data_IF_548769647525
#
_entry.id   IF_548769647525
#
_cell.length_a   1.000
_cell.length_b   1.000
_cell.length_c   1.000
_cell.angle_alpha   90.00
_cell.angle_beta   90.00
_cell.angle_gamma   90.00
#
_symmetry.space_group_name_H-M   'P 1'
#
loop_
_entity.id
_entity.type
_entity.pdbx_description
1 polymer ?
#
# COMPACT_ATOMS: atom_id res chain seq x y z
N UNK A 1 9.88 11.08 23.96
CA UNK A 1 10.11 10.26 23.54
C UNK A 1 8.88 9.14 24.53
N UNK A 2 7.73 9.32 24.54
CA UNK A 2 7.17 8.06 25.10
C UNK A 2 7.56 6.31 24.37
N UNK A 3 7.65 5.33 25.45
CA UNK A 3 8.11 4.03 25.02
C UNK A 3 9.15 4.00 24.18
N UNK A 4 10.88 4.10 24.51
CA UNK A 4 11.65 3.84 23.56
C UNK A 4 12.16 2.23 23.84
N UNK A 5 10.97 1.62 24.03
CA UNK A 5 10.46 0.01 24.15
C UNK A 5 10.28 -0.70 22.97
N UNK A 6 9.25 -0.18 22.09
CA UNK A 6 8.22 -0.57 21.26
C UNK A 6 9.26 -1.66 20.59
N UNK A 7 10.29 -1.01 19.55
CA UNK A 7 11.02 -1.94 18.92
C UNK A 7 11.55 -2.93 19.32
N UNK A 8 12.06 -3.04 20.52
CA UNK A 8 13.06 -3.96 21.55
C UNK A 8 12.02 -4.90 22.04
N UNK A 9 10.67 -4.90 22.13
CA UNK A 9 9.59 -5.96 22.51
C UNK A 9 9.15 -6.75 21.12
N UNK A 10 9.67 -7.24 19.75
CA UNK A 10 9.30 -7.72 19.20
C UNK A 10 10.53 -8.15 17.98
N UNK A 11 10.61 -9.21 17.39
CA UNK A 11 11.92 -9.43 16.57
C UNK A 11 11.48 -8.71 15.08
N UNK A 12 12.63 -8.44 14.84
CA UNK A 12 12.69 -7.22 13.38
C UNK A 12 13.61 -8.31 11.95
N UNK A 13 13.07 -7.58 11.30
CA UNK A 13 14.02 -8.44 9.67
C UNK A 13 14.05 -6.91 9.05
N UNK A 14 15.82 -7.05 8.90
CA UNK A 14 16.04 -5.84 7.21
C UNK A 14 16.21 -6.41 6.29
N UNK A 15 15.41 -6.10 5.43
CA UNK A 15 15.15 -6.15 4.21
C UNK A 15 16.36 -5.37 3.32
N UNK A 16 17.21 -5.65 3.28
CA UNK A 16 18.08 -5.03 2.03
C UNK A 16 17.62 -3.96 0.95
N UNK A 17 18.36 -2.92 1.15
CA UNK A 17 17.39 -1.91 0.00
C UNK A 17 18.23 -1.60 -0.82
N UNK A 18 17.62 -0.91 -2.11
CA UNK A 18 18.13 -0.34 -3.15
C UNK A 18 18.68 1.28 -2.84
N UNK A 19 19.26 2.11 -1.90
CA UNK A 19 18.74 2.98 -1.86
C UNK A 19 20.45 3.75 -2.25
N UNK A 20 21.18 3.37 -2.95
CA UNK A 20 22.55 3.41 -3.38
C UNK A 20 22.00 3.58 -4.94
N UNK A 21 20.79 3.05 -5.60
CA UNK A 21 20.34 2.86 -6.65
C UNK A 21 20.33 4.68 -7.65
N UNK A 22 19.71 5.53 -6.53
CA UNK A 22 19.86 7.04 -6.79
C UNK A 22 20.86 7.53 -7.89
N UNK A 23 22.05 6.50 -7.65
CA UNK A 23 23.38 7.13 -8.42
C UNK A 23 23.52 6.67 -10.22
N UNK A 24 22.63 5.80 -10.32
CA UNK A 24 22.60 4.82 -11.42
C UNK A 24 21.84 5.90 -12.65
N UNK A 25 22.43 5.65 -13.47
CA UNK A 25 21.71 6.31 -14.33
C UNK A 25 20.09 5.48 -14.74
N UNK A 26 18.94 6.18 -15.09
CA UNK A 26 17.91 5.66 -15.71
C UNK A 26 17.71 5.42 -17.23
N UNK A 27 17.21 4.29 -17.75
CA UNK A 27 17.29 4.01 -18.72
C UNK A 27 16.02 3.40 -19.26
N UNK A 28 14.82 3.39 -17.99
CA UNK A 28 13.92 3.06 -18.15
C UNK A 28 12.31 3.59 -19.14
N UNK A 29 11.80 3.32 -20.11
CA UNK A 29 10.65 4.09 -20.68
C UNK A 29 9.64 4.20 -19.45
N UNK A 30 9.08 5.38 -18.61
CA UNK A 30 8.13 5.23 -17.92
C UNK A 30 7.73 4.52 -16.60
N UNK A 31 8.86 3.78 -16.31
CA UNK A 31 9.28 3.14 -15.32
C UNK A 31 10.37 3.03 -14.47
N UNK A 32 10.67 4.08 -13.51
CA UNK A 32 11.38 4.84 -13.22
C UNK A 32 12.33 3.73 -12.33
N UNK A 33 13.65 3.47 -12.69
CA UNK A 33 14.72 2.08 -11.70
C UNK A 33 13.89 0.66 -11.50
N UNK A 34 12.96 0.42 -12.64
CA UNK A 34 11.68 -0.59 -12.84
C UNK A 34 12.94 -2.39 -12.22
N UNK A 35 14.17 -2.06 -12.81
CA UNK A 35 14.99 -3.05 -12.49
C UNK A 35 15.28 -3.69 -10.98
N UNK A 36 15.88 -2.43 -10.23
CA UNK A 36 16.05 -2.34 -9.11
C UNK A 36 14.86 -2.49 -8.04
N UNK A 37 13.38 -1.65 -8.29
CA UNK A 37 12.56 -2.05 -7.78
C UNK A 37 11.64 -3.47 -7.69
N UNK A 38 11.85 -4.13 -8.97
CA UNK A 38 11.52 -5.26 -9.09
C UNK A 38 12.37 -6.33 -8.41
N UNK A 39 13.73 -5.84 -8.60
CA UNK A 39 14.78 -6.87 -7.21
C UNK A 39 14.09 -6.34 -5.29
N UNK A 40 13.70 -5.06 -5.33
CA UNK A 40 13.29 -4.70 -4.22
C UNK A 40 12.00 -5.59 -3.32
N UNK A 41 11.07 -5.31 -4.65
CA UNK A 41 9.56 -6.39 -4.31
C UNK A 41 9.99 -7.37 -4.29
N UNK A 42 11.23 -8.12 -4.67
CA UNK A 42 11.00 -9.66 -4.93
C UNK A 42 11.44 -10.04 -3.32
N UNK A 43 12.62 -9.35 -2.67
CA UNK A 43 13.19 -9.58 -1.86
C UNK A 43 11.85 -9.12 -0.43
N UNK A 44 10.84 -7.92 -0.72
CA UNK A 44 9.93 -8.13 0.82
C UNK A 44 8.61 -9.13 0.22
N UNK A 45 8.73 -9.60 -0.76
CA UNK A 45 7.90 -10.72 -1.22
C UNK A 45 8.21 -11.99 -0.17
N UNK A 46 9.47 -12.13 -0.70
CA UNK A 46 10.37 -13.29 0.15
C UNK A 46 10.11 -12.99 1.75
N UNK A 47 10.79 -11.91 2.22
CA UNK A 47 10.48 -12.21 3.33
C UNK A 47 9.13 -12.09 4.77
N UNK A 48 7.92 -11.29 3.31
CA UNK A 48 6.42 -11.62 4.11
C UNK A 48 6.11 -13.50 3.66
N UNK A 49 6.60 -14.19 2.58
CA UNK A 49 6.33 -15.20 2.66
C UNK A 49 7.11 -15.86 3.59
N UNK A 50 8.16 -15.90 4.03
CA UNK A 50 8.73 -16.69 5.29
C UNK A 50 8.07 -16.38 6.22
N UNK A 51 7.84 -15.01 6.53
CA UNK A 51 7.22 -15.04 7.83
C UNK A 51 5.76 -15.55 8.13
N UNK A 52 5.01 -15.25 7.24
CA UNK A 52 3.93 -15.80 7.49
C UNK A 52 3.84 -17.41 7.48
N UNK A 53 4.71 -18.14 6.58
CA UNK A 53 4.83 -19.51 7.17
C UNK A 53 5.72 -20.10 8.24
N UNK A 54 6.37 -18.79 8.57
CA UNK A 54 6.78 -19.06 10.47
C UNK A 54 5.81 -18.75 11.13
N UNK A 55 4.04 -18.49 10.62
CA UNK A 55 2.96 -17.63 11.82
C UNK A 55 3.58 -16.75 12.91
N UNK A 56 4.51 -15.71 11.70
CA UNK A 56 4.36 -14.65 12.06
C UNK A 56 3.47 -13.44 11.77
N UNK A 57 3.09 -12.59 12.27
CA UNK A 57 2.21 -11.34 11.90
C UNK A 57 3.15 -10.33 11.57
N UNK A 58 3.67 -10.04 9.83
CA UNK A 58 4.56 -9.13 9.78
C UNK A 58 3.76 -7.37 9.42
N UNK A 59 4.58 -6.49 10.40
CA UNK A 59 4.19 -5.30 9.94
C UNK A 59 5.29 -4.88 9.30
N UNK A 60 4.94 -4.42 7.69
CA UNK A 60 6.02 -4.19 7.21
C UNK A 60 6.05 -2.29 7.00
N UNK A 61 7.22 -1.99 7.32
CA UNK A 61 7.52 -0.22 7.07
C UNK A 61 9.03 0.06 5.94
N UNK A 62 7.94 0.99 4.87
CA UNK A 62 8.98 1.02 3.71
C UNK A 62 8.86 2.46 3.64
N UNK A 63 9.74 2.74 3.10
CA UNK A 63 9.93 4.01 2.01
C UNK A 63 8.46 4.46 1.28
N UNK A 64 8.69 3.98 -0.15
CA UNK A 64 8.04 4.28 -1.12
C UNK A 64 7.00 3.35 -0.85
N UNK A 65 5.37 3.46 -1.71
CA UNK A 65 4.50 2.35 -1.42
C UNK A 65 4.43 1.61 -3.25
N UNK A 66 5.76 1.48 -3.39
CA UNK A 66 5.73 0.28 -4.34
C UNK A 66 6.03 -1.15 -4.03
N UNK A 67 6.40 -1.06 -2.41
CA UNK A 67 6.83 -2.09 -1.42
C UNK A 67 5.41 -3.00 -1.28
N UNK A 68 4.43 -2.57 -1.44
CA UNK A 68 3.16 -3.29 -1.36
C UNK A 68 3.04 -4.10 -2.55
N UNK A 69 3.16 -3.92 -3.81
CA UNK A 69 3.46 -4.91 -4.53
C UNK A 69 4.19 -6.29 -3.91
N UNK A 70 5.61 -6.20 -3.89
CA UNK A 70 5.81 -7.18 -3.07
C UNK A 70 5.28 -7.61 -1.68
N UNK A 71 4.68 -7.05 -1.13
CA UNK A 71 3.92 -7.39 -0.15
C UNK A 71 2.95 -8.54 -0.17
N UNK A 72 1.76 -8.06 -1.20
CA UNK A 72 0.54 -8.90 -1.64
C UNK A 72 1.47 -9.80 -2.60
N UNK A 73 2.23 -9.91 -3.06
CA UNK A 73 2.80 -11.03 -3.65
C UNK A 73 3.63 -11.81 -2.33
N UNK A 74 4.06 -11.76 -1.57
CA UNK A 74 4.35 -12.46 -0.66
C UNK A 74 3.56 -13.17 0.23
N UNK A 75 2.18 -11.94 0.42
CA UNK A 75 1.21 -13.09 0.70
C UNK A 75 0.61 -14.25 0.12
N UNK A 76 0.44 -13.70 -1.39
CA UNK A 76 -0.06 -14.90 -1.82
C UNK A 76 0.87 -15.68 -2.57
N UNK A 77 2.26 -15.81 -2.37
CA UNK A 77 3.37 -16.81 -2.15
C UNK A 77 3.34 -17.89 -0.84
N UNK A 78 2.78 -17.13 0.03
CA UNK A 78 2.49 -18.25 1.16
C UNK A 78 1.38 -19.02 0.95
N UNK A 79 0.03 -18.11 0.62
CA UNK A 79 -1.30 -18.79 0.59
C UNK A 79 -1.98 -18.19 -0.99
N UNK A 80 -1.25 -19.31 -1.72
CA UNK A 80 -1.86 -19.06 -2.95
C UNK A 80 -3.50 -19.56 -3.67
N UNK A 81 -3.86 -20.37 -2.61
CA UNK A 81 -5.31 -20.71 -2.89
C UNK A 81 -6.05 -19.57 -2.29
N UNK A 82 -5.55 -19.01 -1.25
CA UNK A 82 -6.81 -18.02 -0.06
C UNK A 82 -7.08 -17.04 -1.10
N UNK A 83 -8.02 -16.48 -0.47
CA UNK A 83 -8.79 -14.96 -1.68
C UNK A 83 -8.04 -14.12 -0.36
N UNK A 84 -7.61 -13.22 -1.24
CA UNK A 84 -6.89 -11.76 -0.64
C UNK A 84 -8.00 -10.63 -0.58
N UNK A 85 -7.95 -9.93 0.34
CA UNK A 85 -8.83 -9.12 0.27
C UNK A 85 -7.53 -7.59 0.40
N UNK A 86 -7.55 -6.46 0.27
CA UNK A 86 -6.49 -5.76 0.11
C UNK A 86 -7.78 -3.98 0.60
N UNK A 87 -7.06 -3.31 1.88
CA UNK A 87 -7.42 -2.08 2.47
C UNK A 87 -6.40 -1.39 2.08
N UNK A 88 -6.43 -0.80 1.20
CA UNK A 88 -5.83 0.55 0.65
C UNK A 88 -5.94 2.34 1.17
N UNK A 89 -5.34 2.36 2.26
CA UNK A 89 -5.85 3.82 2.73
C UNK A 89 -4.48 4.82 2.62
N UNK A 90 -5.03 5.82 1.34
CA UNK A 90 -4.20 6.28 0.44
C UNK A 90 -5.17 7.58 -0.02
N UNK A 91 -3.96 8.71 -0.17
CA UNK A 91 -4.67 9.70 -1.16
C UNK A 91 -4.94 9.97 -2.68
N UNK A 92 -3.84 8.45 -2.98
CA UNK A 92 -3.82 7.92 -4.27
C UNK A 92 -4.19 6.84 -4.75
N UNK A 93 -4.42 6.38 -5.79
CA UNK A 93 -5.17 5.12 -6.63
C UNK A 93 -3.75 4.45 -6.72
N UNK A 94 -2.98 4.87 -7.05
CA UNK A 94 -1.75 3.70 -7.14
C UNK A 94 -1.51 2.52 -8.61
N UNK A 95 -2.93 2.62 -9.14
CA UNK A 95 -3.34 1.89 -10.19
C UNK A 95 -2.58 2.40 -11.54
N UNK A 96 -1.73 3.40 -11.45
CA UNK A 96 -0.87 3.59 -13.11
C UNK A 96 -0.31 2.48 -13.61
N UNK A 97 0.15 2.12 -14.75
CA UNK A 97 0.84 1.27 -15.35
C UNK A 97 1.83 2.03 -15.61
N UNK A 98 2.89 1.64 -16.60
CA UNK A 98 4.28 2.31 -17.36
C UNK A 98 3.34 2.88 -17.98
N UNK A 99 2.33 2.34 -19.16
CA UNK A 99 1.76 2.58 -20.14
C UNK A 99 0.79 3.79 -20.26
N UNK A 100 0.53 4.15 -19.05
CA UNK A 100 -0.39 5.26 -18.34
C UNK A 100 -0.13 6.49 -17.37
N UNK A 101 1.31 6.32 -16.80
CA UNK A 101 1.85 7.19 -16.25
C UNK A 101 2.41 8.10 -16.65
N UNK A 102 1.93 9.21 -16.22
CA UNK A 102 2.41 10.63 -16.46
C UNK A 102 4.59 10.70 -16.13
N UNK A 103 4.31 10.35 -14.70
CA UNK A 103 5.52 10.25 -14.46
C UNK A 103 6.57 9.83 -14.38
N UNK A 104 6.52 8.54 -15.03
CA UNK A 104 6.89 7.25 -14.56
C UNK A 104 7.10 6.73 -13.42
N UNK A 105 6.65 7.32 -12.37
CA UNK A 105 7.25 6.99 -10.72
C UNK A 105 6.97 5.48 -10.42
N UNK A 106 7.27 4.54 -9.72
CA UNK A 106 6.85 3.18 -9.96
C UNK A 106 5.96 3.05 -8.62
N UNK A 107 6.06 4.21 -7.14
CA UNK A 107 4.86 3.74 -6.36
C UNK A 107 3.60 4.03 -6.52
N UNK A 108 3.49 4.56 -8.06
CA UNK A 108 1.76 5.14 -8.04
C UNK A 108 1.51 3.81 -9.08
N UNK A 109 2.12 2.63 -8.91
CA UNK A 109 1.93 1.41 -10.44
C UNK A 109 1.54 0.34 -9.44
N UNK A 110 2.11 0.18 -7.62
CA UNK A 110 1.84 -1.23 -7.64
C UNK A 110 0.67 -1.95 -7.58
N UNK A 111 -0.50 -1.09 -7.76
CA UNK A 111 -2.10 -2.34 -7.56
C UNK A 111 -2.15 -2.60 -9.32
N UNK A 112 -1.56 -1.72 -10.04
CA UNK A 112 -1.90 -2.43 -11.49
C UNK A 112 -1.11 -3.58 -12.09
N UNK A 113 0.09 -3.21 -10.98
CA UNK A 113 0.81 -4.75 -11.27
C UNK A 113 0.33 -5.86 -10.48
N UNK A 114 -0.28 -5.63 -9.34
CA UNK A 114 -1.07 -6.87 -8.23
C UNK A 114 -1.85 -7.17 -9.29
N UNK A 115 -3.25 -6.25 -9.90
CA UNK A 115 -3.86 -6.75 -10.58
C UNK A 115 -3.56 -7.36 -12.06
N UNK A 116 -2.33 -7.14 -12.33
CA UNK A 116 -2.13 -7.51 -13.71
C UNK A 116 -3.05 -7.19 -14.92
N UNK A 117 -3.46 -5.80 -14.33
CA UNK A 117 -4.11 -4.76 -15.73
C UNK A 117 -3.09 -3.61 -16.14
N UNK A 118 -2.70 -3.72 -16.98
CA UNK A 118 -1.88 -2.55 -17.85
C UNK A 118 -2.66 -1.18 -18.11
N UNK A 119 -4.12 -1.37 -18.60
CA UNK A 119 -4.92 -0.27 -18.36
C UNK A 119 -4.84 0.21 -19.85
N UNK A 120 -4.42 -0.61 -20.94
CA UNK A 120 -3.99 -0.52 -22.50
C UNK A 120 -5.18 0.65 -23.28
N UNK A 121 -6.24 0.62 -22.60
CA UNK A 121 -7.71 1.35 -23.05
C UNK A 121 -7.06 3.03 -23.15
N UNK A 122 -6.38 3.43 -21.71
CA UNK A 122 -5.87 4.77 -21.57
C UNK A 122 -4.48 5.08 -21.57
N UNK A 123 -3.94 4.17 -22.76
CA UNK A 123 -2.18 4.06 -23.05
C UNK A 123 -1.75 5.74 -23.46
N UNK A 124 -0.52 6.24 -22.73
CA UNK A 124 -0.20 7.30 -23.42
C UNK A 124 0.98 7.35 -23.75
N UNK A 125 1.88 6.28 -23.17
CA UNK A 125 3.14 5.95 -23.38
C UNK A 125 3.37 4.83 -24.14
N UNK A 126 4.72 4.86 -25.23
CA UNK A 126 4.99 3.43 -26.08
C UNK A 126 6.34 3.31 -24.99
N UNK A 127 6.75 1.98 -24.89
CA UNK A 127 7.61 1.14 -23.31
C UNK A 127 8.99 0.71 -24.29
N UNK A 128 10.04 1.07 -24.34
CA UNK A 128 11.06 -0.29 -24.29
C UNK A 128 11.15 -0.97 -24.46
N UNK A 129 12.00 -2.40 -24.93
CA UNK A 129 11.85 -3.73 -24.81
C UNK A 129 12.00 -4.33 -23.34
N UNK A 130 13.00 -3.69 -22.70
CA UNK A 130 14.06 -3.57 -21.44
C UNK A 130 12.76 -3.51 -20.21
N UNK A 131 11.73 -2.09 -20.55
CA UNK A 131 11.11 -2.10 -19.67
C UNK A 131 9.22 -2.77 -19.56
N UNK A 132 9.04 -2.84 -20.81
CA UNK A 132 8.36 -4.17 -21.02
C UNK A 132 8.52 -5.45 -19.88
N UNK A 133 9.76 -6.10 -20.27
CA UNK A 133 10.54 -7.28 -19.49
C UNK A 133 10.74 -6.96 -18.06
N UNK A 134 10.52 -5.95 -17.47
CA UNK A 134 10.92 -5.93 -15.93
C UNK A 134 9.59 -5.53 -15.61
N UNK A 135 8.52 -5.01 -16.23
CA UNK A 135 7.16 -4.80 -15.82
C UNK A 135 6.34 -5.47 -15.90
N UNK A 136 6.44 -6.80 -17.08
CA UNK A 136 6.28 -8.43 -16.62
C UNK A 136 6.61 -9.60 -15.70
N UNK A 137 7.83 -8.68 -15.11
CA UNK A 137 8.17 -9.38 -13.95
C UNK A 137 8.40 -9.11 -12.85
N UNK A 138 7.40 -7.56 -12.79
CA UNK A 138 6.50 -7.16 -12.06
C UNK A 138 5.46 -7.94 -11.28
N UNK A 139 4.42 -8.14 -12.72
CA UNK A 139 3.29 -8.64 -12.70
C UNK A 139 3.75 -10.16 -12.02
N UNK A 140 4.72 -11.35 -12.15
CA UNK A 140 4.71 -12.21 -11.85
C UNK A 140 5.63 -12.36 -10.54
N UNK A 141 5.71 -11.20 -9.81
CA UNK A 141 6.65 -12.00 -8.17
C UNK A 141 5.83 -12.29 -7.75
N UNK A 142 6.13 -13.81 -7.09
CA UNK A 142 5.67 -14.64 -6.14
C UNK A 142 5.10 -15.87 -6.61
N UNK A 143 3.92 -15.41 -7.23
CA UNK A 143 3.09 -16.78 -7.85
C UNK A 143 2.67 -15.11 -9.53
N UNK A 144 2.12 -16.05 -10.62
CA UNK A 144 2.23 -15.59 -11.84
C UNK A 144 0.86 -14.99 -12.00
N UNK A 145 0.69 -14.25 -12.65
CA UNK A 145 -0.36 -13.49 -12.85
C UNK A 145 -1.32 -12.44 -11.71
N UNK A 146 -2.83 -12.07 -12.03
CA UNK A 146 -3.66 -11.40 -10.22
C UNK A 146 -2.95 -12.15 -9.29
N UNK A 147 -3.01 -10.96 -8.63
CA UNK A 147 -2.92 -11.58 -6.93
C UNK A 147 -4.23 -11.43 -6.01
N UNK A 148 -4.95 -10.57 -6.67
CA UNK A 148 -6.42 -9.73 -6.10
C UNK A 148 -6.73 -9.40 -7.08
N UNK A 149 -8.78 -9.66 -6.54
CA UNK A 149 -9.81 -9.46 -7.85
C UNK A 149 -9.84 -7.84 -7.50
N UNK A 150 -9.99 -6.80 -8.43
CA UNK A 150 -10.48 -5.68 -8.14
C UNK A 150 -11.89 -5.74 -7.54
N UNK A 151 -12.49 -6.93 -7.15
CA UNK A 151 -13.59 -6.88 -6.18
C UNK A 151 -13.27 -6.45 -4.74
N UNK A 152 -12.11 -7.16 -4.29
CA UNK A 152 -11.83 -7.23 -3.73
C UNK A 152 -10.45 -6.38 -2.84
N UNK A 153 -10.39 -5.39 -3.39
CA UNK A 153 -9.92 -4.09 -3.30
C UNK A 153 -10.86 -3.01 -2.77
N UNK A 154 -10.25 -2.48 -1.67
CA UNK A 154 -11.62 -1.57 -0.86
C UNK A 154 -10.60 -0.01 -0.85
N UNK A 155 -10.79 1.31 -1.12
CA UNK A 155 -9.89 2.27 -1.18
C UNK A 155 -10.38 3.09 0.32
N UNK A 156 -9.93 3.60 0.98
CA UNK A 156 -10.38 4.85 1.88
C UNK A 156 -9.26 5.54 1.67
N UNK A 157 -10.00 7.14 1.30
CA UNK A 157 -9.48 8.49 1.35
C UNK A 157 -8.82 8.86 0.00
N UNK A 158 -8.80 7.87 -1.24
CA UNK A 158 -8.60 8.06 -2.31
C UNK A 158 -9.46 9.37 -2.94
N UNK A 159 -8.61 10.66 -3.40
CA UNK A 159 -9.06 11.91 -3.93
C UNK A 159 -8.23 12.37 -4.74
N UNK A 160 -6.79 12.32 -5.08
CA UNK A 160 -5.96 12.88 -5.62
C UNK A 160 -5.69 11.80 -6.81
N UNK A 161 -6.18 11.46 -8.24
CA UNK A 161 -6.32 11.03 -9.06
C UNK A 161 -6.27 11.52 -10.46
N UNK A 162 -5.51 10.69 -11.83
CA UNK A 162 -5.50 11.08 -12.97
C UNK A 162 -6.65 10.37 -13.75
N UNK A 163 -6.88 10.95 -14.77
CA UNK A 163 -7.86 10.66 -15.67
C UNK A 163 -8.04 8.95 -16.27
N UNK A 164 -7.04 8.31 -16.33
CA UNK A 164 -6.42 6.64 -16.97
C UNK A 164 -6.92 6.28 -15.17
N UNK A 165 -6.35 6.35 -13.86
CA UNK A 165 -6.85 5.76 -12.93
C UNK A 165 -8.37 5.86 -12.64
N UNK A 166 -9.32 6.94 -12.96
CA UNK A 166 -10.78 7.28 -12.93
C UNK A 166 -10.98 6.29 -13.66
N UNK A 167 -10.56 6.03 -14.65
CA UNK A 167 -11.46 5.37 -15.65
C UNK A 167 -11.35 3.49 -15.88
N UNK A 168 -10.22 3.34 -15.16
CA UNK A 168 -9.64 1.86 -14.41
C UNK A 168 -10.51 1.87 -12.87
N UNK A 169 -10.80 3.07 -12.47
CA UNK A 169 -11.44 2.43 -11.12
C UNK A 169 -12.95 2.56 -11.68
N UNK A 170 -13.52 3.03 -12.02
CA UNK A 170 -14.76 3.01 -12.92
C UNK A 170 -15.12 1.41 -13.97
N UNK A 171 -14.39 1.37 -14.47
CA UNK A 171 -14.37 -0.44 -15.16
C UNK A 171 -14.24 -0.94 -14.23
N UNK A 172 -13.58 -1.55 -13.08
CA UNK A 172 -13.11 -2.53 -12.64
C UNK A 172 -14.05 -2.47 -11.00
N UNK A 173 -15.26 -1.43 -11.05
CA UNK A 173 -15.60 -1.37 -10.06
C UNK A 173 -15.19 -1.24 -8.54
N UNK A 174 -14.05 -0.74 -8.20
CA UNK A 174 -13.25 -0.01 -7.31
C UNK A 174 -14.14 0.49 -6.21
N UNK A 175 -13.97 -0.30 -4.98
CA UNK A 175 -15.15 1.46 -4.16
C UNK A 175 -14.04 2.03 -3.19
N UNK A 176 -14.11 3.06 -3.60
CA UNK A 176 -14.06 4.50 -2.65
C UNK A 176 -14.97 4.42 -2.05
N UNK A 177 -14.01 4.36 -0.05
CA UNK A 177 -14.86 5.51 0.81
C UNK A 177 -14.17 6.86 1.16
N UNK A 178 -14.26 7.89 0.03
CA UNK A 178 -13.55 9.45 0.21
C UNK A 178 -13.85 9.43 1.84
N UNK A 179 -12.80 10.92 2.07
CA UNK A 179 -13.11 11.21 3.48
C UNK A 179 -14.51 11.84 3.52
N UNK A 180 -14.91 12.47 2.48
CA UNK A 180 -16.08 13.65 2.31
C UNK A 180 -17.24 12.51 2.89
N UNK A 181 -17.68 11.43 1.76
CA UNK A 181 -17.99 10.26 2.57
C UNK A 181 -18.63 9.71 3.57
N UNK A 182 -17.18 9.65 4.20
CA UNK A 182 -17.28 8.59 5.83
C UNK A 182 -17.69 9.82 6.54
N UNK A 183 -17.31 10.93 6.06
CA UNK A 183 -17.80 11.79 7.05
C UNK A 183 -19.20 12.54 7.14
N UNK A 184 -19.94 12.49 6.02
CA UNK A 184 -21.10 12.26 5.92
C UNK A 184 -22.07 11.25 6.12
N UNK A 185 -21.57 10.16 5.97
CA UNK A 185 -22.51 9.01 5.55
C UNK A 185 -22.04 8.33 7.58
N UNK A 186 -21.25 8.67 7.64
CA UNK A 186 -21.27 7.76 9.33
C UNK A 186 -19.52 6.75 9.08
N UNK A 187 -18.37 6.83 10.15
CA UNK A 187 -17.18 6.04 9.90
C UNK A 187 -17.71 4.83 10.17
N UNK A 188 -18.92 4.31 11.05
CA UNK A 188 -19.52 2.86 11.27
C UNK A 188 -20.06 2.64 10.06
N UNK A 189 -20.92 3.37 9.12
CA UNK A 189 -21.45 2.40 8.19
C UNK A 189 -21.00 2.32 7.18
N UNK A 190 -19.43 3.08 6.96
CA UNK A 190 -18.67 2.93 5.74
C UNK A 190 -18.23 1.75 6.10
N UNK A 191 -17.58 1.62 7.23
CA UNK A 191 -16.67 0.06 7.73
C UNK A 191 -17.47 -1.06 7.74
N UNK A 192 -18.39 -1.26 7.84
CA UNK A 192 -19.68 -2.46 7.81
C UNK A 192 -19.58 -2.74 6.26
N UNK A 193 -20.04 -2.03 5.77
CA UNK A 193 -20.12 -1.99 4.21
C UNK A 193 -18.41 -2.75 3.55
N UNK A 194 -17.62 -1.98 3.90
CA UNK A 194 -16.29 -2.21 3.35
C UNK A 194 -15.94 -3.73 3.99
N UNK A 195 -16.59 -3.77 5.91
CA UNK A 195 -16.23 -5.39 5.67
C UNK A 195 -16.87 -6.42 5.26
N UNK A 196 -18.20 -6.11 4.63
CA UNK A 196 -19.30 -7.18 4.30
C UNK A 196 -18.93 -7.29 2.60
N UNK A 197 -18.18 -6.64 1.98
CA UNK A 197 -17.54 -6.68 0.63
C UNK A 197 -16.34 -7.23 0.74
N UNK A 198 -15.48 -7.57 1.97
CA UNK A 198 -14.81 -8.33 1.99
C UNK A 198 -14.90 -9.57 2.69
N UNK A 199 -16.28 -9.50 2.98
CA UNK A 199 -16.45 -10.98 3.71
C UNK A 199 -15.97 -12.19 3.15
N UNK A 200 -15.86 -12.53 1.82
CA UNK A 200 -15.33 -13.41 1.38
C UNK A 200 -14.41 -13.98 0.99
N UNK A 201 -13.20 -12.88 1.37
CA UNK A 201 -11.84 -13.26 1.27
C UNK A 201 -11.66 -14.06 2.58
N UNK A 202 -10.34 -14.68 2.63
CA UNK A 202 -9.52 -15.73 3.68
C UNK A 202 -9.16 -15.03 4.33
N UNK A 203 -8.14 -13.72 3.83
CA UNK A 203 -7.32 -12.77 4.09
C UNK A 203 -7.21 -11.66 3.87
N UNK A 204 -6.79 -10.72 4.96
CA UNK A 204 -7.10 -9.35 4.13
C UNK A 204 -5.02 -8.85 4.92
N UNK A 205 -4.63 -8.03 3.85
CA UNK A 205 -3.83 -6.92 3.59
C UNK A 205 -4.61 -5.62 4.24
N UNK A 206 -4.12 -4.83 5.40
CA UNK A 206 -4.12 -3.30 5.37
C UNK A 206 -2.54 -2.50 4.52
N UNK A 207 -2.83 -1.34 3.67
CA UNK A 207 -1.69 -1.10 2.91
C UNK A 207 -2.37 0.63 3.76
N UNK A 208 -1.31 1.25 4.80
CA UNK A 208 -1.13 2.40 5.20
C UNK A 208 0.03 3.69 4.37
N UNK A 209 -0.79 4.12 3.35
CA UNK A 209 -0.03 5.50 3.15
C UNK A 209 -0.20 6.57 4.16
N UNK A 210 0.66 7.23 4.74
CA UNK A 210 0.70 8.16 5.35
C UNK A 210 0.18 9.33 4.80
N UNK A 211 0.08 9.57 3.83
CA UNK A 211 -0.68 10.98 3.27
C UNK A 211 -1.93 10.85 2.60
N UNK A 212 -2.76 9.36 2.90
CA UNK A 212 -3.85 9.60 3.54
C UNK A 212 -4.80 10.36 4.47
N UNK A 213 -3.40 10.88 5.52
CA UNK A 213 -3.78 11.45 6.83
C UNK A 213 -3.85 13.36 6.08
N UNK A 214 -4.31 14.00 6.38
CA UNK A 214 -4.85 14.95 6.27
C UNK A 214 -3.56 16.08 6.16
N UNK A 215 -2.54 16.54 5.28
CA UNK A 215 -1.08 17.62 5.14
C UNK A 215 -1.39 18.62 6.33
N UNK A 216 -2.48 19.85 6.56
CA UNK A 216 -2.70 21.08 6.78
C UNK A 216 -2.51 20.61 8.39
N UNK A 217 -3.53 19.56 8.92
CA UNK A 217 -3.69 19.24 10.19
C UNK A 217 -2.48 18.54 11.06
N UNK A 218 -2.11 17.58 10.05
CA UNK A 218 -1.09 16.64 10.68
C UNK A 218 0.20 16.96 10.42
N UNK A 219 1.01 16.75 9.28
CA UNK A 219 2.15 16.92 8.60
C UNK A 219 2.50 16.79 7.16
N UNK A 220 3.33 17.46 6.28
CA UNK A 220 3.93 17.40 4.82
C UNK A 220 4.93 16.74 5.05
N UNK A 221 4.92 15.51 6.13
CA UNK A 221 6.19 14.78 6.14
C UNK A 221 5.92 13.46 5.25
N UNK A 222 5.62 13.54 3.70
CA UNK A 222 5.08 12.68 2.94
C UNK A 222 5.78 12.91 1.53
N UNK A 223 6.08 12.86 0.77
CA UNK A 223 6.47 12.53 -0.53
C UNK A 223 5.35 13.15 -1.77
N UNK A 224 4.14 13.07 -1.34
CA UNK A 224 2.96 13.72 -2.30
C UNK A 224 1.92 13.80 -1.26
N UNK A 225 1.78 15.07 -0.21
CA UNK A 225 0.83 15.51 0.57
C UNK A 225 -0.13 16.02 -0.36
N UNK A 226 -1.38 15.26 0.41
CA UNK A 226 -2.79 15.67 -0.50
C UNK A 226 -3.93 16.17 0.94
N UNK A 227 -4.47 17.67 0.78
CA UNK A 227 -5.06 18.10 1.67
C UNK A 227 -6.46 17.18 1.89
N UNK A 228 -7.15 17.80 2.97
CA UNK A 228 -8.92 17.25 3.37
C UNK A 228 -8.84 15.27 3.58
N UNK A 229 -7.58 15.06 3.99
CA UNK A 229 -7.31 13.63 3.98
C UNK A 229 -7.98 13.47 5.88
N UNK A 230 -7.87 12.14 6.35
CA UNK A 230 -8.08 11.73 7.62
C UNK A 230 -7.26 12.09 8.92
N UNK A 231 -7.90 12.56 10.18
CA UNK A 231 -7.16 12.56 10.95
C UNK A 231 -6.67 11.23 11.43
N UNK A 232 -5.81 10.94 12.27
CA UNK A 232 -4.73 9.53 12.96
C UNK A 232 -5.99 8.72 13.57
N UNK A 233 -7.11 9.12 14.34
CA UNK A 233 -8.11 8.59 14.90
C UNK A 233 -8.82 7.85 14.13
N UNK A 234 -9.55 8.69 12.94
CA UNK A 234 -9.92 7.77 11.91
C UNK A 234 -9.42 6.86 11.19
N UNK A 235 -7.53 7.18 10.79
CA UNK A 235 -7.23 5.70 10.65
C UNK A 235 -6.81 4.48 11.06
N UNK A 236 -6.96 4.66 12.76
CA UNK A 236 -7.14 3.91 13.58
C UNK A 236 -8.09 2.86 13.67
N UNK A 237 -9.36 3.47 13.37
CA UNK A 237 -10.24 3.10 13.00
C UNK A 237 -11.00 2.26 12.21
N UNK A 238 -9.90 2.54 11.35
CA UNK A 238 -10.24 1.86 9.63
C UNK A 238 -9.22 0.45 9.90
N UNK A 239 -8.32 1.00 10.77
CA UNK A 239 -7.02 -0.57 11.00
C UNK A 239 -8.04 -1.45 11.45
N UNK A 240 -8.16 -0.52 12.69
CA UNK A 240 -9.15 -1.81 13.99
C UNK A 240 -10.15 -2.71 13.58
N UNK A 241 -11.34 -1.76 12.62
CA UNK A 241 -12.18 -2.79 12.83
C UNK A 241 -12.17 -3.76 11.41
N UNK A 242 -10.84 -3.88 10.37
CA UNK A 242 -10.33 -4.81 9.86
C UNK A 242 -9.93 -5.91 10.63
N UNK A 243 -8.82 -5.42 11.74
CA UNK A 243 -8.20 -6.51 12.88
C UNK A 243 -9.02 -7.23 13.54
N UNK A 244 -10.03 -6.49 13.47
CA UNK A 244 -11.47 -7.23 14.71
C UNK A 244 -12.24 -8.34 13.85
N UNK A 245 -11.88 -8.58 11.92
CA UNK A 245 -12.46 -9.28 11.96
C UNK A 245 -11.43 -10.95 11.90
N UNK A 246 -10.32 -10.97 11.92
CA UNK A 246 -9.24 -11.61 12.56
C UNK A 246 -8.81 -12.47 11.47
N UNK A 247 -9.08 -11.47 10.45
CA UNK A 247 -8.08 -11.94 8.98
C UNK A 247 -7.34 -11.20 8.72
N UNK A 248 -6.76 -10.13 9.07
CA UNK A 248 -6.01 -9.10 8.62
C UNK A 248 -4.20 -10.41 9.06
N UNK A 249 -3.57 -10.30 8.14
CA UNK A 249 -2.60 -10.76 7.72
C UNK A 249 -1.14 -10.14 7.79
N UNK A 250 -0.78 -9.18 7.48
CA UNK A 250 -0.30 -8.20 7.36
C UNK A 250 -0.32 -6.53 7.12
N UNK A 251 0.05 -5.91 7.79
CA UNK A 251 -0.35 -3.80 8.00
C UNK A 251 1.07 -3.77 7.47
N UNK A 252 1.00 -2.67 6.47
CA UNK A 252 1.96 -2.04 5.99
C UNK A 252 1.94 -0.51 5.93
N UNK A 253 2.97 0.08 6.68
CA UNK A 253 3.20 2.14 6.77
C UNK A 253 4.18 2.32 5.88
N UNK A 254 3.91 3.19 4.39
CA UNK A 254 5.03 3.79 3.98
C UNK A 254 4.73 5.02 3.96
N UNK A 255 5.58 5.93 3.19
CA UNK A 255 5.50 7.46 2.42
C UNK A 255 5.94 8.26 3.76
N UNK A 256 6.56 7.78 4.69
CA UNK A 256 6.84 8.52 5.36
C UNK A 256 8.54 9.51 5.13
N UNK A 257 7.94 11.10 5.24
CA UNK A 257 9.67 11.54 4.86
C UNK A 257 9.81 12.01 5.92
N UNK A 258 11.16 12.15 6.64
CA UNK A 258 11.23 13.57 7.43
C UNK A 258 11.54 14.78 6.83
N UNK A 259 12.49 14.20 5.32
CA UNK A 259 12.92 15.64 4.99
C UNK A 259 12.33 16.68 4.75
N UNK A 260 10.50 16.13 4.96
CA UNK A 260 9.80 17.50 4.30
C UNK A 260 9.01 17.65 5.46
N UNK A 261 9.01 16.83 6.73
CA UNK A 261 8.60 16.99 7.51
C UNK A 261 8.80 18.94 8.14
N UNK A 262 8.22 19.39 8.02
CA UNK A 262 8.63 20.94 8.86
C UNK A 262 7.93 21.13 9.82
N UNK A 263 7.64 20.03 10.57
CA UNK A 263 7.00 20.33 12.14
C UNK A 263 7.79 19.23 13.11
N UNK A 264 8.70 19.10 12.54
CA UNK A 264 10.11 18.43 13.47
C UNK A 264 9.69 17.30 13.78
N UNK A 265 9.39 15.97 12.90
CA UNK A 265 9.07 14.66 12.71
C UNK A 265 7.27 14.17 13.35
N UNK A 266 6.49 15.39 12.75
CA UNK A 266 5.50 14.85 13.44
C UNK A 266 4.24 14.16 12.74
N UNK A 267 5.32 13.53 11.33
CA UNK A 267 4.34 12.74 10.45
C UNK A 267 5.01 11.42 11.33
N UNK A 268 6.03 10.76 11.75
CA UNK A 268 6.35 10.32 12.05
C UNK A 268 6.22 9.74 13.08
N UNK A 269 5.90 10.32 14.33
CA UNK A 269 4.81 10.67 15.36
C UNK A 269 3.88 10.03 15.47
N UNK A 270 3.07 11.01 14.87
CA UNK A 270 1.62 10.24 13.99
C UNK A 270 1.44 9.04 13.67
N UNK A 271 2.55 8.78 13.07
CA UNK A 271 2.60 7.12 12.08
C UNK A 271 2.64 5.89 12.97
N UNK A 272 3.17 6.55 14.24
CA UNK A 272 3.71 5.84 15.54
C UNK A 272 2.75 5.68 16.49
N UNK A 273 2.37 6.92 16.54
CA UNK A 273 0.52 6.87 17.57
C UNK A 273 -0.13 5.72 16.79
N UNK A 274 0.00 5.54 15.98
CA UNK A 274 -0.93 4.68 15.22
C UNK A 274 -0.59 3.20 15.13
N UNK A 275 0.49 2.91 15.19
CA UNK A 275 1.33 2.02 15.40
C UNK A 275 1.25 1.20 16.85
N UNK A 276 1.16 2.21 17.34
CA UNK A 276 1.25 1.72 18.55
C UNK A 276 -0.22 1.02 19.34
N UNK A 277 -0.81 2.01 18.78
CA UNK A 277 -2.65 1.56 18.88
C UNK A 277 -2.82 0.82 18.23
N UNK A 278 -2.18 0.24 17.42
CA UNK A 278 -3.59 -1.08 16.32
C UNK A 278 -2.11 -2.68 16.63
N UNK A 279 -1.38 -2.17 17.60
CA UNK A 279 -0.49 -3.14 18.23
C UNK A 279 -0.68 -4.04 19.32
N UNK A 280 -1.68 -3.14 20.45
CA UNK A 280 -2.23 -3.22 21.27
C UNK A 280 -3.53 -3.71 20.70
N UNK A 281 -4.19 -3.69 19.95
CA UNK A 281 -5.18 -4.67 19.00
C UNK A 281 -5.00 -5.73 19.03
N UNK A 282 -3.91 -5.98 17.64
CA UNK A 282 -3.52 -7.04 17.31
C UNK A 282 -2.93 -8.04 18.88
N UNK A 283 -2.99 -7.83 19.66
CA UNK A 283 -2.31 -8.57 20.57
C UNK A 283 -3.61 -9.28 21.35
N UNK A 284 -4.51 -8.55 21.23
CA UNK A 284 -6.03 -9.38 21.46
C UNK A 284 -6.23 -10.94 20.83
N UNK A 285 -5.80 -10.73 19.80
CA UNK A 285 -5.96 -11.62 18.81
C UNK A 285 -4.25 -12.48 18.59
N UNK A 286 -3.82 -12.56 19.20
CA UNK A 286 -2.68 -13.16 19.11
C UNK A 286 -2.65 -14.09 19.63
#
# INVERSE_FOLDING_TARGET
MKDAHFFNEYPYEDVPTHNESIYNKDKNSFAKRIGHVLEQCTRVATAIENNLRQNHFPILLSGDHSSALGTISGIKAAFPALRLGVVWIDAHADLHSPYTSPSGNIHGMPLSAALNDNNLACQINELSSETQHYWEGMGNIGISGPKLLASDLVYFGVRDTEEPEDQQIEKLGIKNYTVHEIRYRGLSVCLQEARQKLASCDLIYVSFDVDSMDCDIISRGTGTPVAKGFDQFEVMAIINAFIETQKVVCIEFVEINPLLDTKGNKMAETAFEVLEEISKNLKKYA
#
